data_IF_041492333477
#
_entry.id   IF_041492333477
#
_cell.length_a   1.000
_cell.length_b   1.000
_cell.length_c   1.000
_cell.angle_alpha   90.00
_cell.angle_beta   90.00
_cell.angle_gamma   90.00
#
_symmetry.space_group_name_H-M   'P 1'
#
loop_
_entity.id
_entity.type
_entity.pdbx_description
1 polymer ?
#
# COMPACT_ATOMS: atom_id res chain seq x y z
N UNK A 1 6.68 -11.35 17.54
CA UNK A 1 6.33 -10.54 15.95
C UNK A 1 7.65 -10.87 15.03
N UNK A 2 7.84 -12.17 15.10
CA UNK A 2 8.92 -12.09 13.62
C UNK A 2 8.47 -11.34 12.56
N UNK A 3 8.95 -10.35 11.72
CA UNK A 3 8.95 -9.73 11.12
C UNK A 3 9.56 -10.42 10.13
N UNK A 4 8.96 -11.79 9.20
CA UNK A 4 10.16 -12.54 8.20
C UNK A 4 10.64 -11.23 7.62
N UNK A 5 11.74 -11.63 6.51
CA UNK A 5 12.02 -10.18 5.72
C UNK A 5 11.21 -9.76 4.56
N UNK A 6 10.05 -10.86 4.42
CA UNK A 6 8.94 -10.80 3.36
C UNK A 6 7.99 -9.64 4.05
N UNK A 7 7.89 -9.21 5.55
CA UNK A 7 6.48 -8.58 5.98
C UNK A 7 7.61 -7.20 5.89
N UNK A 8 8.77 -6.85 5.91
CA UNK A 8 9.58 -5.59 6.19
C UNK A 8 9.34 -5.33 4.71
N UNK A 9 9.87 -5.84 3.48
CA UNK A 9 9.82 -5.66 2.36
C UNK A 9 7.89 -5.38 2.10
N UNK A 10 7.24 -6.03 2.53
CA UNK A 10 6.12 -5.17 2.00
C UNK A 10 5.73 -3.81 3.20
N UNK A 11 5.87 -4.15 4.37
CA UNK A 11 5.81 -2.15 4.61
C UNK A 11 6.49 -1.15 3.66
N UNK A 12 7.59 -1.33 3.59
CA UNK A 12 8.44 -0.41 2.43
C UNK A 12 7.54 -0.58 1.20
N UNK A 13 7.34 -1.48 0.70
CA UNK A 13 6.22 -0.95 -0.30
C UNK A 13 5.10 -0.43 -0.17
N UNK A 14 4.07 -0.51 0.82
CA UNK A 14 3.43 0.61 0.96
C UNK A 14 3.72 1.97 1.62
N UNK A 15 4.72 2.03 2.38
CA UNK A 15 5.18 3.45 2.74
C UNK A 15 5.12 3.90 1.64
N UNK A 16 5.87 3.65 0.59
CA UNK A 16 5.95 3.81 -0.79
C UNK A 16 5.31 4.41 -1.62
N UNK A 17 4.54 3.80 -1.77
CA UNK A 17 3.10 3.46 -2.43
C UNK A 17 2.44 4.95 -2.16
N UNK A 18 1.87 4.66 -0.56
CA UNK A 18 1.14 6.15 -0.12
C UNK A 18 1.91 7.56 -0.17
N UNK A 19 3.53 7.59 -0.30
CA UNK A 19 4.41 9.04 -0.35
C UNK A 19 4.25 9.06 -2.11
N UNK A 20 3.86 8.40 -2.65
CA UNK A 20 4.05 8.43 -4.29
C UNK A 20 2.28 8.90 -4.67
N UNK A 21 0.88 8.83 -3.88
CA UNK A 21 0.29 8.88 -4.21
C UNK A 21 -0.28 10.25 -3.93
N UNK A 22 0.13 10.46 -2.53
CA UNK A 22 0.42 11.89 -1.65
C UNK A 22 1.19 12.64 -2.99
N UNK A 23 2.39 12.39 -3.82
CA UNK A 23 3.10 13.44 -4.61
C UNK A 23 2.12 13.60 -5.72
N UNK A 24 1.76 12.16 -6.06
CA UNK A 24 0.65 12.72 -7.39
C UNK A 24 -0.68 13.59 -7.51
N UNK A 25 -1.56 13.61 -6.13
CA UNK A 25 -2.20 14.70 -6.05
C UNK A 25 -1.92 15.57 -5.60
N UNK A 26 -0.11 16.61 -4.67
CA UNK A 26 -0.16 17.34 -5.73
C UNK A 26 0.21 18.10 -6.62
N UNK A 27 0.60 17.21 -7.50
CA UNK A 27 1.14 17.91 -8.94
C UNK A 27 0.02 17.15 -9.44
N UNK A 28 -1.03 17.12 -9.14
CA UNK A 28 -1.88 17.09 -10.35
C UNK A 28 -2.29 16.02 -11.03
N UNK A 29 -1.37 14.88 -11.02
CA UNK A 29 -0.89 13.96 -12.35
C UNK A 29 -2.49 12.75 -12.16
N UNK A 30 -3.62 13.24 -12.35
CA UNK A 30 -4.91 12.34 -12.06
C UNK A 30 -4.35 10.53 -12.53
N UNK A 31 -3.48 9.98 -13.72
CA UNK A 31 -3.20 8.80 -14.02
C UNK A 31 -2.18 7.91 -12.96
N UNK A 32 -1.33 8.96 -12.45
CA UNK A 32 -0.74 8.42 -10.98
C UNK A 32 -1.33 8.17 -9.99
N UNK A 33 -2.40 9.39 -9.37
CA UNK A 33 -2.77 9.12 -8.26
C UNK A 33 -4.07 8.00 -8.36
N UNK A 34 -4.72 7.54 -9.68
CA UNK A 34 -5.45 6.53 -9.51
C UNK A 34 -4.80 5.23 -9.99
N UNK A 35 -3.25 4.90 -9.93
CA UNK A 35 -2.35 3.68 -10.25
C UNK A 35 -2.23 3.16 -8.73
N UNK A 36 -1.70 4.62 -8.29
CA UNK A 36 -1.39 4.87 -6.74
C UNK A 36 -2.28 4.49 -5.62
N UNK A 37 -3.63 4.62 -5.72
CA UNK A 37 -4.87 4.55 -5.45
C UNK A 37 -5.52 3.33 -5.46
N UNK A 38 -5.39 2.59 -6.36
CA UNK A 38 -5.91 1.33 -6.93
C UNK A 38 -4.90 0.21 -6.12
N UNK A 39 -3.52 0.43 -6.13
CA UNK A 39 -2.69 -0.44 -5.07
C UNK A 39 -2.66 -0.27 -3.81
N UNK A 40 -3.07 1.20 -3.43
CA UNK A 40 -3.54 1.13 -1.79
C UNK A 40 -4.58 -0.02 -1.95
N UNK A 41 -5.54 0.33 -2.87
CA UNK A 41 -7.43 -0.67 -2.10
C UNK A 41 -6.73 -2.01 -2.26
N UNK A 42 -6.07 -2.47 -3.31
CA UNK A 42 -5.21 -3.50 -3.32
C UNK A 42 -4.94 -3.66 -2.04
N UNK A 43 -3.29 -3.18 -1.17
CA UNK A 43 -2.83 -3.80 -0.04
C UNK A 43 -4.11 -3.90 0.97
N UNK A 44 -5.06 -2.69 1.14
CA UNK A 44 -5.92 -2.85 2.14
C UNK A 44 -6.69 -3.65 2.40
N UNK A 45 -7.41 -4.30 1.07
CA UNK A 45 -8.12 -5.41 0.74
C UNK A 45 -6.85 -6.85 1.25
N UNK A 46 -6.13 -6.80 0.71
CA UNK A 46 -5.23 -7.78 1.36
C UNK A 46 -4.50 -8.44 2.65
N UNK A 47 -4.20 -6.87 3.23
CA UNK A 47 -3.85 -7.10 4.61
C UNK A 47 -5.29 -7.28 5.02
N UNK A 48 -6.65 -7.22 5.03
CA UNK A 48 -7.64 -7.04 5.58
C UNK A 48 -7.84 -8.69 5.64
N UNK A 49 -7.83 -9.54 4.34
CA UNK A 49 -7.49 -11.01 4.54
C UNK A 49 -6.90 -11.54 5.48
N UNK A 50 -5.53 -11.01 5.41
CA UNK A 50 -4.47 -11.38 6.30
C UNK A 50 -4.71 -11.11 7.70
N UNK A 51 -4.99 -10.14 8.09
CA UNK A 51 -5.77 -9.72 9.49
C UNK A 51 -7.16 -10.49 10.47
N UNK A 52 -7.69 -11.02 9.19
CA UNK A 52 -9.12 -11.55 9.72
C UNK A 52 -9.01 -12.87 9.22
N UNK A 53 -7.95 -13.29 9.01
CA UNK A 53 -7.82 -14.78 9.05
C UNK A 53 -6.75 -15.35 10.38
N UNK A 54 -6.65 -14.27 11.23
CA UNK A 54 -6.23 -14.60 12.77
C UNK A 54 -6.82 -14.77 13.50
N UNK A 55 -8.33 -15.05 13.61
CA UNK A 55 -8.87 -15.97 14.80
C UNK A 55 -9.57 -17.22 14.53
#
# INVERSE_FOLDING_TARGET
>A
MNVDRAGAFYLVGVALNAVAFVFALADGEPLFALAFGLVMVYLGIRYRMHASGGQ
#
